data_IF_681044271975
#
_entry.id   IF_681044271975
#
_cell.length_a   1.000
_cell.length_b   1.000
_cell.length_c   1.000
_cell.angle_alpha   90.00
_cell.angle_beta   90.00
_cell.angle_gamma   90.00
#
_symmetry.space_group_name_H-M   'P 1'
#
loop_
_entity.id
_entity.type
_entity.pdbx_description
1 polymer ?
#
# COMPACT_ATOMS: atom_id res chain seq x y z
N UNK A 1 4.33 14.16 -5.96
CA UNK A 1 2.20 13.76 -6.29
C UNK A 1 1.35 15.23 -7.08
N UNK A 2 2.00 16.04 -7.13
CA UNK A 2 1.32 17.70 -7.95
C UNK A 2 0.92 17.32 -9.53
N UNK A 3 2.21 16.22 -9.94
CA UNK A 3 2.02 15.84 -11.19
C UNK A 3 0.75 14.67 -11.65
N UNK A 4 0.13 14.20 -10.75
CA UNK A 4 -0.78 13.33 -10.22
C UNK A 4 -2.59 14.00 -10.15
N UNK A 5 -2.18 15.61 -10.12
CA UNK A 5 -3.75 15.13 -9.08
C UNK A 5 -4.70 15.96 -10.69
N UNK A 6 -4.30 15.39 -12.10
CA UNK A 6 -5.12 15.86 -12.86
C UNK A 6 -5.57 14.08 -13.57
N UNK A 7 -4.94 13.47 -13.28
CA UNK A 7 -5.06 11.97 -14.39
C UNK A 7 -5.89 11.33 -13.12
N UNK A 8 -6.74 10.57 -14.07
CA UNK A 8 -7.82 9.47 -13.37
C UNK A 8 -7.15 8.80 -12.30
N UNK A 9 -7.15 8.74 -10.88
CA UNK A 9 -6.65 8.20 -9.49
C UNK A 9 -7.73 6.88 -9.81
N UNK A 10 -7.19 5.83 -9.49
CA UNK A 10 -8.02 4.72 -8.72
C UNK A 10 -7.27 4.04 -7.82
N UNK A 11 -8.15 4.22 -6.75
CA UNK A 11 -8.45 4.61 -5.16
C UNK A 11 -8.71 2.99 -4.89
N UNK A 12 -7.33 2.30 -3.94
CA UNK A 12 -7.20 1.45 -3.23
C UNK A 12 -8.18 1.82 -1.69
N UNK A 13 -9.31 0.88 -1.24
CA UNK A 13 -10.13 1.09 -0.36
C UNK A 13 -9.53 -0.08 1.41
N UNK A 14 -9.03 0.31 1.52
CA UNK A 14 -8.28 -0.44 2.71
C UNK A 14 -9.07 -0.03 4.37
N UNK A 15 -10.05 0.05 4.72
CA UNK A 15 -11.36 0.32 5.70
C UNK A 15 -10.80 1.85 5.40
N UNK A 16 -10.37 2.73 7.17
CA UNK A 16 -10.62 4.32 6.63
C UNK A 16 -9.49 5.19 6.69
N UNK A 17 -8.34 5.02 6.72
CA UNK A 17 -7.35 5.17 6.30
C UNK A 17 -6.39 5.05 5.01
N UNK A 18 -6.37 6.03 4.36
CA UNK A 18 -5.70 5.66 2.89
C UNK A 18 -4.30 6.51 3.15
N UNK A 19 -3.14 6.20 2.95
CA UNK A 19 -1.70 6.82 2.92
C UNK A 19 -1.70 7.33 2.00
N UNK A 20 -2.17 7.20 0.24
CA UNK A 20 -1.85 7.90 -0.38
C UNK A 20 -2.97 9.19 -0.30
N UNK A 21 -4.33 9.14 -0.09
CA UNK A 21 -5.02 10.25 -0.34
C UNK A 21 -4.43 11.12 1.06
N UNK A 22 -3.55 10.10 2.16
CA UNK A 22 -3.47 11.37 3.23
C UNK A 22 -2.30 12.48 2.64
N UNK A 23 -1.09 11.71 1.89
CA UNK A 23 -0.28 12.16 1.20
C UNK A 23 -0.29 13.27 0.41
N UNK A 24 -1.40 12.94 -0.29
CA UNK A 24 -2.15 14.11 -1.38
C UNK A 24 -2.65 15.67 -0.52
N UNK A 25 -3.17 15.20 0.56
CA UNK A 25 -3.88 16.07 1.77
C UNK A 25 -3.09 17.29 2.45
N UNK A 26 -1.61 16.23 2.90
CA UNK A 26 -0.35 17.05 3.44
C UNK A 26 0.12 18.04 2.42
N UNK A 27 0.18 17.67 0.88
CA UNK A 27 0.47 18.48 0.25
C UNK A 27 -0.70 19.90 -0.57
N UNK A 28 -1.58 19.78 0.19
CA UNK A 28 -2.36 20.56 -0.15
C UNK A 28 -3.39 20.21 -1.44
N UNK A 29 -3.02 18.64 -2.10
CA UNK A 29 -3.51 18.58 -3.70
C UNK A 29 -5.07 17.75 -3.27
N UNK A 30 -5.74 17.27 -3.90
CA UNK A 30 -6.80 16.61 -3.94
C UNK A 30 -7.05 15.25 -5.19
N UNK A 31 -6.31 14.62 -4.95
CA UNK A 31 -6.35 13.73 -6.39
C UNK A 31 -7.86 13.61 -7.71
N UNK A 32 -7.86 13.27 -8.57
CA UNK A 32 -9.26 12.80 -9.27
C UNK A 32 -9.39 11.35 -9.21
N UNK A 33 -10.10 11.30 -7.94
CA UNK A 33 -10.32 9.72 -7.67
C UNK A 33 -11.73 9.49 -8.90
N UNK A 34 -11.21 8.38 -9.56
CA UNK A 34 -12.48 8.24 -10.35
C UNK A 34 -13.10 6.90 -10.43
N UNK A 35 -11.95 5.81 -9.66
CA UNK A 35 -12.87 4.70 -9.13
C UNK A 35 -12.06 3.80 -7.72
N UNK A 36 -13.22 3.78 -7.30
CA UNK A 36 -12.63 3.16 -5.49
C UNK A 36 -12.54 1.79 -5.84
N UNK A 37 -11.67 1.00 -5.36
CA UNK A 37 -11.36 -0.80 -5.42
C UNK A 37 -11.16 -1.37 -4.43
N UNK A 38 -11.09 -2.24 -3.97
CA UNK A 38 -10.92 -2.88 -2.80
C UNK A 38 -9.90 -4.22 -2.95
N UNK A 39 -9.25 -4.45 -3.96
CA UNK A 39 -8.49 -5.10 -4.69
C UNK A 39 -7.44 -5.06 -5.50
N UNK A 40 -5.84 -4.90 -5.12
CA UNK A 40 -4.90 -4.34 -5.70
C UNK A 40 -4.74 -5.10 -6.85
N UNK A 41 -4.95 -6.18 -7.52
CA UNK A 41 -4.85 -6.78 -9.00
C UNK A 41 -5.99 -6.25 -9.51
N UNK A 42 -6.91 -5.95 -9.03
CA UNK A 42 -7.89 -5.18 -10.12
C UNK A 42 -7.45 -4.27 -10.82
N UNK A 43 -6.97 -3.27 -9.53
CA UNK A 43 -6.46 -1.81 -9.86
C UNK A 43 -5.27 -2.33 -10.94
N UNK A 44 -4.69 -3.30 -10.75
CA UNK A 44 -2.83 -3.48 -11.97
C UNK A 44 -3.44 -3.43 -12.98
N UNK A 45 -5.09 -4.41 -13.43
CA UNK A 45 -5.57 -4.70 -14.66
C UNK A 45 -6.20 -3.38 -14.69
N UNK A 46 -6.75 -2.52 -13.98
CA UNK A 46 -7.02 -1.78 -14.75
C UNK A 46 -6.05 -0.72 -15.37
N UNK A 47 -5.02 -0.63 -14.35
CA UNK A 47 -4.19 0.39 -14.96
C UNK A 47 -3.47 0.00 -16.51
N UNK A 48 -3.04 -1.39 -16.52
CA UNK A 48 -2.23 -2.13 -17.72
C UNK A 48 -3.35 -1.99 -18.80
N UNK A 49 -4.82 -1.75 -18.60
CA UNK A 49 -5.45 -1.46 -19.58
C UNK A 49 -6.24 0.08 -19.85
N UNK A 50 -4.79 0.99 -19.31
CA UNK A 50 -5.55 1.89 -19.64
C UNK A 50 -6.17 3.32 -18.68
N UNK A 51 -6.50 2.73 -18.02
CA UNK A 51 -8.07 3.33 -17.30
C UNK A 51 -7.68 4.38 -15.72
N UNK A 52 -6.14 4.71 -15.91
CA UNK A 52 -5.59 5.44 -14.80
C UNK A 52 -4.06 5.24 -14.05
N UNK A 53 -4.60 5.61 -13.33
CA UNK A 53 -3.41 5.67 -12.13
C UNK A 53 -3.39 5.33 -10.48
N UNK A 54 -2.32 4.58 -10.14
CA UNK A 54 -2.54 4.57 -8.44
C UNK A 54 -1.20 4.91 -7.51
N UNK A 55 -1.19 4.76 -6.54
CA UNK A 55 0.25 4.79 -5.48
C UNK A 55 -0.32 3.26 -4.90
N UNK A 56 0.34 2.53 -5.02
CA UNK A 56 0.65 0.73 -4.24
C UNK A 56 1.54 0.66 -3.52
N UNK A 57 1.44 -0.19 -2.70
CA UNK A 57 2.79 -0.76 -1.86
C UNK A 57 3.58 -1.21 -2.34
N UNK A 58 4.81 -1.06 -3.03
CA UNK A 58 6.25 -1.89 -2.95
C UNK A 58 6.17 -3.44 -3.04
N UNK A 59 5.82 -3.79 -2.08
CA UNK A 59 5.61 -5.01 -1.88
C UNK A 59 4.21 -5.94 -2.77
N UNK A 60 3.38 -5.40 -3.16
CA UNK A 60 2.27 -5.92 -4.21
C UNK A 60 3.50 -6.13 -5.18
N UNK A 61 4.04 -4.58 -5.61
CA UNK A 61 4.16 -4.15 -6.60
C UNK A 61 5.30 -5.35 -7.49
N UNK A 62 6.24 -6.38 -6.41
CA UNK A 62 7.53 -6.93 -6.64
C UNK A 62 7.15 -8.26 -7.34
N UNK A 63 5.90 -8.67 -6.94
CA UNK A 63 5.48 -9.92 -7.75
C UNK A 63 4.85 -10.10 -8.59
N UNK A 64 4.30 -9.11 -9.24
CA UNK A 64 3.33 -8.92 -10.51
C UNK A 64 4.11 -8.90 -11.87
N UNK A 65 3.10 -9.56 -12.97
CA UNK A 65 3.75 -9.92 -14.16
C UNK A 65 2.72 -8.77 -15.04
N UNK A 66 2.26 -8.18 -14.34
CA UNK A 66 1.15 -6.84 -15.34
C UNK A 66 2.16 -5.50 -15.96
N UNK A 67 1.83 -5.29 -17.14
CA UNK A 67 2.87 -4.15 -17.63
C UNK A 67 2.24 -2.99 -18.04
N UNK A 68 2.84 -2.28 -16.22
CA UNK A 68 2.89 -1.23 -16.05
C UNK A 68 4.23 -0.85 -15.65
N UNK A 69 3.89 0.72 -15.76
CA UNK A 69 5.19 1.72 -15.19
C UNK A 69 5.34 1.90 -13.89
N UNK A 70 6.11 1.75 -13.44
CA UNK A 70 6.79 1.70 -11.71
C UNK A 70 7.31 2.87 -11.44
N UNK A 71 6.88 4.23 -10.89
CA UNK A 71 7.74 5.28 -10.77
C UNK A 71 7.53 5.61 -8.85
N UNK A 72 9.14 5.83 -8.39
CA UNK A 72 8.36 6.77 -7.00
C UNK A 72 7.89 7.51 -6.88
N UNK A 73 7.62 8.30 -5.60
CA UNK A 73 6.81 9.02 -5.77
C UNK A 73 7.94 10.23 -5.29
N UNK A 74 7.28 11.56 -5.12
CA UNK A 74 7.85 12.25 -4.53
C UNK A 74 6.79 13.48 -3.49
N UNK A 75 6.72 13.69 -2.38
CA UNK A 75 7.13 12.94 -1.30
C UNK A 75 6.97 11.67 -1.07
N UNK A 76 8.17 10.64 -0.52
CA UNK A 76 7.88 9.25 -0.56
C UNK A 76 6.49 8.96 0.70
N UNK A 77 5.77 7.98 0.17
CA UNK A 77 4.17 7.64 0.55
C UNK A 77 5.09 6.37 1.71
N UNK A 78 5.14 6.43 2.62
CA UNK A 78 5.81 5.39 3.64
C UNK A 78 4.08 4.43 3.99
N UNK A 79 4.02 3.41 4.44
CA UNK A 79 3.22 2.67 5.19
C UNK A 79 4.00 1.69 6.56
N UNK A 80 3.50 1.98 7.76
CA UNK A 80 4.02 1.05 8.88
C UNK A 80 2.77 0.13 9.03
N UNK A 81 4.24 -1.37 8.81
CA UNK A 81 3.41 -2.48 9.28
C UNK A 81 3.76 -2.96 10.67
N UNK A 82 3.04 -3.42 11.64
CA UNK A 82 3.16 -3.97 12.71
C UNK A 82 2.24 -4.85 13.22
N UNK A 83 2.73 -5.54 14.22
CA UNK A 83 2.02 -6.08 15.13
C UNK A 83 1.14 -6.43 15.77
N UNK A 84 0.10 -6.79 16.09
CA UNK A 84 -1.09 -6.43 17.17
C UNK A 84 -1.55 -7.65 17.23
N UNK A 85 -1.36 -7.56 19.07
CA UNK A 85 -1.97 -8.45 19.77
C UNK A 85 -2.60 -7.89 21.17
N UNK A 86 -3.48 -9.18 21.75
CA UNK A 86 -4.26 -8.46 22.58
C UNK A 86 -3.71 -8.43 23.74
N UNK A 87 -2.58 -9.27 24.17
CA UNK A 87 -1.82 -9.43 25.36
C UNK A 87 -0.56 -10.54 25.21
N UNK A 88 0.59 -10.36 25.60
CA UNK A 88 1.43 -10.82 25.37
C UNK A 88 1.76 -11.92 26.18
N UNK A 89 1.40 -11.60 27.43
CA UNK A 89 1.55 -12.58 28.26
C UNK A 89 0.65 -13.84 28.44
N UNK A 90 -0.34 -13.55 27.58
CA UNK A 90 -1.43 -14.60 27.64
C UNK A 90 -1.69 -15.40 26.25
N UNK A 91 -0.72 -14.78 25.35
CA UNK A 91 -0.53 -15.45 23.99
C UNK A 91 0.28 -16.83 24.26
N UNK A 92 -0.23 -17.56 22.90
CA UNK A 92 -0.02 -19.00 23.09
C UNK A 92 1.57 -19.49 22.25
N UNK A 93 1.77 -20.29 23.17
CA UNK A 93 3.65 -20.64 23.14
C UNK A 93 4.01 -20.64 21.58
N UNK A 94 3.04 -20.89 20.69
CA UNK A 94 3.46 -21.24 19.17
C UNK A 94 3.16 -19.90 18.78
N UNK A 95 2.81 -19.12 19.36
CA UNK A 95 2.87 -17.44 18.85
C UNK A 95 3.86 -16.56 19.01
N UNK A 96 4.23 -16.85 20.35
CA UNK A 96 5.55 -16.15 21.03
C UNK A 96 6.70 -16.63 19.92
N UNK A 97 6.93 -18.16 19.69
CA UNK A 97 7.87 -18.69 19.39
C UNK A 97 8.10 -18.08 17.47
N UNK A 98 6.90 -17.86 16.83
CA UNK A 98 6.49 -17.14 15.41
C UNK A 98 7.13 -15.57 15.44
N UNK A 99 6.69 -15.04 16.56
CA UNK A 99 7.28 -13.67 16.81
C UNK A 99 8.72 -13.43 16.69
N UNK A 100 8.52 -14.50 18.04
CA UNK A 100 10.44 -14.47 18.15
C UNK A 100 11.54 -14.56 16.79
N UNK A 101 10.90 -15.49 16.25
CA UNK A 101 11.44 -15.98 14.86
C UNK A 101 11.47 -14.95 13.91
N UNK A 102 10.27 -14.21 13.65
CA UNK A 102 10.30 -13.12 13.06
C UNK A 102 10.91 -12.18 12.96
N UNK A 103 11.33 -11.06 14.54
CA UNK A 103 12.11 -10.16 14.92
C UNK A 103 13.50 -10.43 14.73
N UNK A 104 13.83 -11.93 14.83
CA UNK A 104 15.45 -12.26 14.60
C UNK A 104 15.29 -12.23 13.17
N UNK A 105 14.72 -12.51 11.95
CA UNK A 105 14.60 -12.51 10.62
C UNK A 105 13.94 -10.95 10.01
N UNK A 106 13.74 -10.12 10.76
CA UNK A 106 13.11 -9.06 10.05
C UNK A 106 13.69 -8.33 8.97
N UNK A 107 15.53 -7.77 8.77
CA UNK A 107 16.15 -7.75 7.98
C UNK A 107 16.09 -8.65 6.80
N UNK A 108 15.45 -9.42 6.83
CA UNK A 108 14.87 -10.90 5.42
C UNK A 108 13.82 -10.70 5.00
N UNK A 109 12.82 -9.49 5.53
CA UNK A 109 11.62 -9.71 4.83
C UNK A 109 11.94 -8.60 3.48
N UNK A 110 11.02 -8.81 2.61
CA UNK A 110 10.98 -7.95 1.41
C UNK A 110 10.61 -6.23 1.65
#
# INVERSE_FOLDING_TARGET
>A
LEDLVNEPFLLLEEGLLSEPLEAFHQQGLEPSVRLRVHDDYSILSMIEAGLGISILPELVLRKTNYQVAILPTRPVVMRKIGLVMKDKNTMPIASKYFIEFLFQHINQLP
#
